data_IF_299624243016
#
_entry.id   IF_299624243016
#
_cell.length_a   1.000
_cell.length_b   1.000
_cell.length_c   1.000
_cell.angle_alpha   90.00
_cell.angle_beta   90.00
_cell.angle_gamma   90.00
#
_symmetry.space_group_name_H-M   'P 1'
#
loop_
_entity.id
_entity.type
_entity.pdbx_description
1 polymer ?
#
# COMPACT_ATOMS: atom_id res chain seq x y z
N UNK A 1 10.62 11.51 1.55
CA UNK A 1 9.68 11.40 2.32
C UNK A 1 9.07 10.20 2.46
N UNK A 2 7.98 9.86 3.15
CA UNK A 2 7.33 8.21 3.22
C UNK A 2 6.18 8.04 4.48
N UNK A 3 5.32 7.11 4.22
CA UNK A 3 4.15 6.84 4.60
C UNK A 3 4.44 5.36 5.70
N UNK A 4 4.21 5.06 6.96
CA UNK A 4 4.83 4.39 7.51
C UNK A 4 3.31 3.91 8.68
N UNK A 5 2.55 2.49 8.34
CA UNK A 5 1.46 2.06 8.69
C UNK A 5 2.07 0.79 9.55
N UNK A 6 3.13 0.73 10.01
CA UNK A 6 3.39 -0.61 10.70
C UNK A 6 2.56 -1.04 12.00
N UNK A 7 2.37 -1.72 12.86
CA UNK A 7 2.36 -2.42 14.05
C UNK A 7 0.62 -2.32 14.02
N UNK A 8 -0.44 -2.88 12.97
CA UNK A 8 -1.95 -2.86 13.05
C UNK A 8 -2.30 -1.16 12.84
N UNK A 9 -1.14 -0.90 12.24
CA UNK A 9 -1.72 0.58 11.38
C UNK A 9 -3.04 0.49 10.55
N UNK A 10 -2.99 1.76 10.08
CA UNK A 10 -4.36 1.49 8.86
C UNK A 10 -4.58 2.82 8.57
N UNK A 11 -4.59 2.80 7.08
CA UNK A 11 -4.91 3.55 5.92
C UNK A 11 -6.31 2.84 5.73
N UNK A 12 -7.60 3.32 5.66
CA UNK A 12 -8.52 3.31 4.76
C UNK A 12 -9.37 4.43 4.09
N UNK A 13 -9.66 3.88 3.07
CA UNK A 13 -10.88 4.93 2.20
C UNK A 13 -12.07 4.62 2.34
N UNK A 14 -12.84 5.66 2.09
CA UNK A 14 -13.87 5.44 1.78
C UNK A 14 -14.42 4.66 0.46
N UNK A 15 -13.72 5.41 -0.98
CA UNK A 15 -13.95 5.40 -2.04
C UNK A 15 -12.11 5.02 -2.21
N UNK A 16 -12.22 6.01 -3.44
CA UNK A 16 -10.64 5.58 -3.95
C UNK A 16 -9.71 6.21 -2.96
N UNK A 17 -8.25 5.94 -3.21
CA UNK A 17 -7.06 6.31 -2.46
C UNK A 17 -6.00 6.68 -3.24
N UNK A 18 -5.36 7.65 -3.41
CA UNK A 18 -4.66 7.91 -4.32
C UNK A 18 -3.33 8.54 -3.14
N UNK A 19 -2.16 7.66 -3.62
CA UNK A 19 -1.15 8.36 -2.61
C UNK A 19 0.35 8.37 -3.58
N UNK A 20 0.95 9.34 -3.51
CA UNK A 20 2.10 9.70 -3.93
C UNK A 20 3.39 10.25 -3.23
N UNK A 21 4.20 9.27 -2.86
CA UNK A 21 5.49 9.30 -2.22
C UNK A 21 6.21 10.04 -2.72
N UNK A 22 6.60 10.58 -3.93
CA UNK A 22 7.71 11.02 -4.94
C UNK A 22 8.84 10.40 -4.14
N UNK A 23 9.14 9.43 -5.00
CA UNK A 23 10.46 8.50 -4.91
C UNK A 23 10.23 8.15 -3.50
N UNK A 24 9.68 7.92 -2.41
CA UNK A 24 9.49 7.34 -1.03
C UNK A 24 9.07 6.34 -0.94
N UNK A 25 9.60 5.84 0.50
CA UNK A 25 9.42 4.73 1.39
C UNK A 25 7.72 4.61 1.73
N UNK A 26 7.14 3.20 1.51
CA UNK A 26 5.91 2.71 1.91
C UNK A 26 6.48 1.73 2.87
N UNK A 27 5.82 2.00 4.02
CA UNK A 27 6.04 0.49 5.14
C UNK A 27 5.10 0.47 5.94
N UNK A 28 4.55 -0.50 5.36
CA UNK A 28 3.40 -1.69 5.72
C UNK A 28 3.43 -3.05 6.83
N UNK A 29 4.32 -3.07 7.19
CA UNK A 29 4.75 -4.43 7.75
C UNK A 29 3.76 -4.91 8.61
N UNK A 30 3.07 -5.77 8.73
CA UNK A 30 2.12 -5.83 9.64
C UNK A 30 0.18 -4.75 9.90
N UNK A 31 0.68 -3.91 8.39
CA UNK A 31 -0.21 -2.78 8.86
C UNK A 31 -1.08 -3.62 7.48
N UNK A 32 -2.22 -2.91 7.32
CA UNK A 32 -3.68 -2.56 6.59
C UNK A 32 -3.49 -1.43 5.64
N UNK A 33 -3.70 -1.22 4.53
CA UNK A 33 -4.18 -0.76 3.44
C UNK A 33 -4.96 -0.54 2.73
N UNK A 34 -6.94 -0.49 2.86
CA UNK A 34 -7.37 -1.32 2.17
C UNK A 34 -8.41 0.48 1.52
N UNK A 35 -8.67 0.31 0.19
CA UNK A 35 -9.77 1.22 -0.68
C UNK A 35 -10.93 0.36 -0.90
N UNK A 36 -12.02 0.89 -0.72
CA UNK A 36 -13.06 0.07 -1.96
C UNK A 36 -13.75 0.65 -2.87
N UNK A 37 -12.57 1.25 -3.24
CA UNK A 37 -12.32 1.76 -4.73
C UNK A 37 -11.33 1.82 -5.13
N UNK A 38 -11.00 2.59 -6.26
CA UNK A 38 -9.26 2.25 -6.87
C UNK A 38 -8.46 2.54 -5.61
N UNK A 39 -7.15 1.74 -5.85
CA UNK A 39 -5.95 2.16 -5.38
C UNK A 39 -5.05 2.98 -5.33
N UNK A 40 -4.16 4.20 -5.96
CA UNK A 40 -3.75 4.23 -6.64
C UNK A 40 -1.90 4.54 -5.75
N UNK A 41 -1.39 4.11 -6.03
CA UNK A 41 -0.01 4.10 -4.97
C UNK A 41 1.02 4.35 -6.00
N UNK A 42 1.74 5.52 -6.15
CA UNK A 42 2.85 5.80 -7.67
C UNK A 42 4.02 6.89 -6.59
N UNK A 43 4.88 6.77 -7.84
CA UNK A 43 6.32 7.50 -7.45
C UNK A 43 7.02 6.59 -6.12
N UNK A 44 6.83 5.44 -5.93
CA UNK A 44 7.51 4.88 -4.66
C UNK A 44 8.58 4.41 -5.05
N UNK A 45 9.74 4.95 -4.22
CA UNK A 45 10.92 3.30 -4.50
C UNK A 45 11.10 2.30 -3.89
N UNK A 46 10.70 2.38 -2.40
CA UNK A 46 10.55 1.16 -1.79
C UNK A 46 9.46 1.02 -1.04
N UNK A 47 8.75 -0.63 -1.14
CA UNK A 47 7.60 -1.10 -0.91
C UNK A 47 7.67 -2.36 0.23
N UNK A 48 7.43 -2.13 1.80
CA UNK A 48 7.54 -3.04 2.65
C UNK A 48 6.55 -3.49 3.41
N UNK A 49 5.69 -4.46 2.67
CA UNK A 49 4.70 -5.00 2.79
C UNK A 49 4.54 -6.29 3.98
N UNK A 50 6.11 -6.44 4.46
CA UNK A 50 6.05 -7.89 4.57
C UNK A 50 4.60 -8.11 6.36
N UNK A 51 4.17 -8.96 6.12
CA UNK A 51 2.85 -10.17 7.03
C UNK A 51 2.04 -8.58 7.13
N UNK A 52 2.02 -7.97 6.03
CA UNK A 52 0.61 -7.20 6.19
C UNK A 52 -0.59 -6.74 4.69
N UNK A 53 -1.29 -6.26 4.16
CA UNK A 53 -2.08 -7.00 3.97
C UNK A 53 -2.35 -4.61 2.91
N UNK A 54 -2.85 -4.93 2.01
CA UNK A 54 -2.62 -3.66 0.73
C UNK A 54 -4.32 -4.23 -0.35
N UNK A 55 -5.10 -4.01 -0.22
CA UNK A 55 -6.25 -4.18 -0.98
C UNK A 55 -6.57 -3.43 -1.81
N UNK A 56 -7.55 -3.64 -2.75
CA UNK A 56 -8.77 -2.30 -3.00
C UNK A 56 -9.82 -3.38 -3.78
N UNK A 57 -11.23 -2.78 -3.73
CA UNK A 57 -12.22 -3.53 -4.62
C UNK A 57 -12.51 -3.30 -5.89
N UNK A 58 -12.07 -1.92 -6.69
CA UNK A 58 -12.32 -1.77 -7.55
C UNK A 58 -10.84 -1.45 -8.59
N UNK A 59 -9.73 -2.01 -8.20
CA UNK A 59 -8.61 -2.33 -9.23
C UNK A 59 -7.42 -1.20 -8.22
N UNK A 60 -6.29 -1.79 -9.17
CA UNK A 60 -5.15 -1.30 -8.08
C UNK A 60 -3.90 -1.00 -9.49
N UNK A 61 -3.39 -0.07 -9.10
CA UNK A 61 -1.79 0.31 -9.35
C UNK A 61 -0.78 0.53 -8.27
N UNK A 62 0.68 0.22 -8.49
CA UNK A 62 1.62 0.21 -6.93
C UNK A 62 2.58 0.12 -8.49
N UNK A 63 3.01 1.30 -8.60
CA UNK A 63 4.73 1.81 -9.31
C UNK A 63 5.37 1.82 -8.08
N UNK A 64 6.41 0.76 -7.82
CA UNK A 64 7.59 0.50 -7.06
C UNK A 64 9.15 0.41 -7.79
N UNK A 65 10.18 0.98 -7.20
CA UNK A 65 11.51 0.16 -7.60
C UNK A 65 11.35 -1.09 -7.12
N UNK A 66 11.24 -1.44 -5.64
CA UNK A 66 11.04 -2.39 -4.83
C UNK A 66 10.06 -2.56 -4.29
N UNK A 67 9.30 -4.00 -4.23
CA UNK A 67 8.28 -4.79 -3.36
C UNK A 67 9.09 -5.75 -2.34
N UNK A 68 9.03 -6.26 -1.57
CA UNK A 68 8.90 -6.96 -0.55
C UNK A 68 7.67 -6.97 0.33
N UNK A 69 7.26 -8.33 -0.29
CA UNK A 69 6.04 -8.72 0.36
C UNK A 69 5.77 -10.12 0.60
N UNK A 70 6.99 -10.32 1.45
CA UNK A 70 6.92 -11.41 2.51
C UNK A 70 5.93 -12.31 2.96
N UNK A 71 5.15 -12.85 3.22
CA UNK A 71 4.14 -13.07 4.32
C UNK A 71 3.36 -11.94 4.41
N UNK A 72 3.34 -11.47 2.90
CA UNK A 72 2.01 -10.22 2.77
C UNK A 72 1.16 -10.30 1.81
N UNK A 73 -0.11 -9.77 1.40
CA UNK A 73 -0.71 -9.70 0.62
C UNK A 73 -1.14 -8.45 0.06
N UNK A 74 -1.05 -8.43 -1.58
CA UNK A 74 -1.18 -7.88 -2.47
C UNK A 74 -2.24 -7.82 -3.19
N UNK A 75 -3.72 -7.15 -3.11
CA UNK A 75 -5.09 -8.25 -3.56
C UNK A 75 -5.58 -6.95 -4.34
N UNK A 76 -6.13 -7.25 -5.34
CA UNK A 76 -7.07 -6.84 -6.41
C UNK A 76 -8.85 -7.66 -6.62
N UNK A 77 -9.47 -6.90 -5.70
CA UNK A 77 -10.62 -8.13 -5.79
C UNK A 77 -11.49 -7.42 -6.88
#
# INVERSE_FOLDING_TARGET
>A
TGLNQTNDGRLYGNSDVSLDLSNGLLTNQGGLINAPGQLLLKNLNVVNNQSGKISSANGFTLAATTLDNTEGSVISD
#
